data_IF_999736352546
#
_entry.id   IF_999736352546
#
_cell.length_a   1.000
_cell.length_b   1.000
_cell.length_c   1.000
_cell.angle_alpha   90.00
_cell.angle_beta   90.00
_cell.angle_gamma   90.00
#
_symmetry.space_group_name_H-M   'P 1'
#
loop_
_entity.id
_entity.type
_entity.pdbx_description
1 polymer ?
#
# COMPACT_ATOMS: atom_id res chain seq x y z
N UNK A 1 -0.03 -5.29 -30.19
CA UNK A 1 0.00 -4.50 -28.75
C UNK A 1 1.15 -5.33 -27.99
N UNK A 2 1.85 -6.57 -28.00
CA UNK A 2 2.76 -7.14 -27.35
C UNK A 2 4.18 -6.72 -27.81
N UNK A 3 4.64 -5.93 -28.57
CA UNK A 3 5.67 -6.00 -29.33
C UNK A 3 6.28 -4.27 -28.70
N UNK A 4 5.59 -3.65 -28.13
CA UNK A 4 6.16 -2.44 -26.80
C UNK A 4 6.78 -2.76 -25.84
N UNK A 5 7.18 -4.24 -25.52
CA UNK A 5 7.60 -4.46 -24.10
C UNK A 5 9.38 -5.40 -23.82
N UNK A 6 9.35 -5.37 -25.65
CA UNK A 6 10.99 -5.90 -25.62
C UNK A 6 11.57 -4.67 -26.02
N UNK A 7 12.42 -4.00 -24.69
CA UNK A 7 13.31 -2.98 -24.37
C UNK A 7 14.49 -3.74 -24.91
N UNK A 8 14.96 -3.31 -25.60
CA UNK A 8 16.49 -4.03 -26.01
C UNK A 8 17.53 -3.83 -25.30
N UNK A 9 18.14 -5.28 -25.37
CA UNK A 9 19.19 -6.00 -24.39
C UNK A 9 20.59 -5.71 -24.18
N UNK A 10 20.45 -3.74 -24.26
CA UNK A 10 22.00 -3.96 -24.78
C UNK A 10 22.56 -2.53 -23.59
N UNK A 11 21.72 -1.84 -22.88
CA UNK A 11 22.94 -0.69 -21.68
C UNK A 11 22.56 -0.90 -20.48
N UNK A 12 22.61 -2.18 -19.81
CA UNK A 12 22.13 -2.00 -18.54
C UNK A 12 23.46 -3.49 -18.21
N UNK A 13 23.99 -4.21 -18.75
CA UNK A 13 24.89 -5.01 -18.93
C UNK A 13 26.44 -4.84 -18.11
N UNK A 14 26.67 -4.46 -18.03
CA UNK A 14 28.11 -3.79 -17.32
C UNK A 14 28.70 -3.70 -16.29
N UNK A 15 27.23 -3.18 -15.13
CA UNK A 15 27.83 -3.04 -13.89
C UNK A 15 27.31 -4.01 -12.47
N UNK A 16 26.34 -4.27 -12.73
CA UNK A 16 25.92 -5.75 -11.32
C UNK A 16 26.17 -7.61 -12.05
N UNK A 17 27.50 -7.62 -12.06
CA UNK A 17 27.64 -9.04 -12.74
C UNK A 17 28.01 -10.21 -11.80
N UNK A 18 27.24 -11.02 -10.93
CA UNK A 18 27.48 -11.36 -9.73
C UNK A 18 26.36 -12.37 -9.40
N UNK A 19 24.81 -11.77 -9.61
CA UNK A 19 23.76 -12.71 -9.36
C UNK A 19 22.68 -12.72 -10.42
N UNK A 20 22.78 -12.54 -11.52
CA UNK A 20 21.34 -12.59 -12.17
C UNK A 20 21.38 -13.23 -13.28
N UNK A 21 22.11 -14.02 -13.41
CA UNK A 21 22.99 -15.17 -14.91
C UNK A 21 22.18 -16.27 -15.34
N UNK A 22 20.68 -16.51 -14.51
CA UNK A 22 20.53 -17.28 -15.34
C UNK A 22 18.41 -17.59 -14.69
N UNK A 23 18.39 -16.28 -14.04
CA UNK A 23 16.76 -16.34 -13.65
C UNK A 23 16.03 -15.44 -14.30
N UNK A 24 15.07 -16.21 -15.66
CA UNK A 24 13.72 -15.62 -16.41
C UNK A 24 12.85 -14.69 -16.26
N UNK A 25 13.14 -13.28 -16.09
CA UNK A 25 12.43 -12.08 -15.23
C UNK A 25 11.11 -12.17 -16.11
N UNK A 26 10.29 -12.04 -15.80
CA UNK A 26 8.52 -11.83 -16.20
C UNK A 26 8.53 -10.58 -17.21
N UNK A 27 8.91 -9.20 -16.16
CA UNK A 27 8.71 -8.02 -16.18
C UNK A 27 9.14 -7.15 -16.13
N UNK A 28 10.34 -6.12 -16.40
CA UNK A 28 10.82 -5.60 -15.80
C UNK A 28 10.64 -3.80 -16.25
N UNK A 29 9.89 -3.00 -15.36
CA UNK A 29 9.96 -1.62 -15.32
C UNK A 29 10.57 -0.76 -14.68
N UNK A 30 10.45 0.83 -15.06
CA UNK A 30 11.01 1.86 -14.35
C UNK A 30 9.87 1.68 -13.39
N UNK A 31 10.73 2.28 -11.99
CA UNK A 31 9.38 3.07 -11.40
C UNK A 31 9.48 4.17 -10.07
N UNK A 32 9.39 4.35 -9.58
CA UNK A 32 9.42 5.17 -7.57
C UNK A 32 9.07 4.20 -6.88
N UNK A 33 10.56 4.23 -5.65
CA UNK A 33 10.14 3.48 -4.42
C UNK A 33 9.73 4.76 -3.54
N UNK A 34 8.52 4.81 -2.91
CA UNK A 34 8.32 6.17 -1.93
C UNK A 34 8.32 5.56 -0.72
N UNK A 35 9.06 6.05 0.23
CA UNK A 35 9.20 6.10 1.35
C UNK A 35 8.89 6.52 2.39
N UNK A 36 8.47 6.21 3.81
CA UNK A 36 7.84 6.93 4.80
C UNK A 36 8.62 8.66 4.70
N UNK A 37 8.70 8.79 4.70
CA UNK A 37 9.69 10.17 4.36
C UNK A 37 8.60 11.01 3.25
N UNK A 38 8.46 9.95 2.85
CA UNK A 38 7.39 11.13 1.55
C UNK A 38 8.51 11.28 -0.07
N UNK A 39 9.80 11.40 0.18
CA UNK A 39 10.90 11.49 -1.01
C UNK A 39 10.15 10.13 -1.43
N UNK A 40 10.74 10.05 -3.26
CA UNK A 40 11.22 8.62 -3.67
C UNK A 40 12.76 8.34 -4.47
N UNK A 41 12.54 7.51 -4.85
CA UNK A 41 14.04 7.14 -5.59
C UNK A 41 13.12 6.07 -6.71
N UNK A 42 14.27 6.29 -7.84
CA UNK A 42 14.31 6.00 -9.10
C UNK A 42 14.56 4.90 -9.26
N UNK A 43 14.14 4.19 -9.34
CA UNK A 43 14.59 2.33 -8.98
C UNK A 43 13.87 1.45 -10.82
N UNK A 44 14.32 0.56 -10.80
CA UNK A 44 14.11 -0.75 -11.63
C UNK A 44 13.09 -1.73 -10.87
N UNK A 45 12.11 -2.26 -11.51
CA UNK A 45 10.89 -3.19 -10.59
C UNK A 45 11.12 -4.52 -11.68
N UNK A 46 11.65 -5.23 -11.08
CA UNK A 46 11.81 -6.59 -11.61
C UNK A 46 10.75 -7.57 -11.09
N UNK A 47 9.58 -8.25 -11.51
CA UNK A 47 9.16 -9.04 -11.31
C UNK A 47 10.06 -10.69 -12.29
N UNK A 48 10.26 -11.34 -11.21
CA UNK A 48 10.49 -12.98 -11.67
C UNK A 48 9.50 -13.96 -11.24
N UNK A 49 9.70 -15.10 -11.58
CA UNK A 49 8.91 -16.28 -11.18
C UNK A 49 8.50 -16.05 -9.43
N UNK A 50 9.65 -16.40 -8.98
CA UNK A 50 9.62 -16.62 -7.48
C UNK A 50 9.71 -15.00 -6.42
N UNK A 51 9.83 -13.88 -7.27
CA UNK A 51 10.35 -12.56 -6.55
C UNK A 51 10.30 -11.27 -7.06
N UNK A 52 9.92 -10.26 -6.20
CA UNK A 52 9.85 -9.05 -6.79
C UNK A 52 11.55 -8.68 -6.47
N UNK A 53 11.96 -7.88 -7.39
CA UNK A 53 13.68 -6.89 -7.05
C UNK A 53 13.21 -5.26 -7.36
N UNK A 54 13.54 -4.74 -6.21
CA UNK A 54 13.74 -3.32 -6.40
C UNK A 54 15.08 -2.98 -6.37
N UNK A 55 15.71 -2.56 -7.83
CA UNK A 55 17.23 -2.11 -7.97
C UNK A 55 16.62 -0.08 -7.86
N UNK A 56 17.62 0.23 -6.62
CA UNK A 56 17.97 1.74 -6.32
C UNK A 56 19.41 1.70 -7.22
N UNK A 57 19.62 2.95 -7.64
CA UNK A 57 20.78 3.70 -8.45
C UNK A 57 21.43 3.44 -7.35
N UNK A 58 22.79 2.96 -7.20
CA UNK A 58 24.06 3.14 -6.41
C UNK A 58 23.18 2.72 -4.50
N UNK A 59 22.42 1.56 -4.46
CA UNK A 59 21.91 1.13 -3.23
C UNK A 59 21.75 -0.99 -3.40
N UNK A 60 21.54 -1.10 -1.97
CA UNK A 60 21.58 -2.91 -2.40
C UNK A 60 20.23 -2.68 -2.88
N UNK A 61 20.40 -3.79 -4.09
CA UNK A 61 18.98 -4.10 -4.55
C UNK A 61 17.92 -4.74 -3.05
N UNK A 62 16.33 -4.56 -2.75
CA UNK A 62 15.47 -5.35 -1.95
C UNK A 62 15.07 -6.36 -2.77
N UNK A 63 15.10 -7.22 -2.24
CA UNK A 63 14.09 -8.76 -2.63
C UNK A 63 13.23 -8.98 -2.03
N UNK A 64 11.90 -9.47 -2.47
CA UNK A 64 10.42 -9.57 -1.79
C UNK A 64 10.08 -10.95 -2.35
N UNK A 65 10.51 -12.16 -1.63
CA UNK A 65 10.20 -13.45 -2.09
C UNK A 65 8.55 -13.04 -2.24
N UNK A 66 7.62 -13.66 -2.88
CA UNK A 66 6.34 -14.19 -3.65
C UNK A 66 6.01 -14.61 -2.42
N UNK A 67 6.66 -15.63 -1.77
CA UNK A 67 5.60 -16.29 -1.06
C UNK A 67 5.72 -15.71 0.75
N UNK A 68 6.30 -14.97 0.84
CA UNK A 68 6.46 -14.06 1.88
C UNK A 68 5.32 -12.96 1.71
N UNK A 69 4.47 -12.51 0.38
CA UNK A 69 3.43 -11.64 -0.02
C UNK A 69 2.33 -11.63 0.49
N UNK A 70 1.75 -11.21 1.30
CA UNK A 70 0.58 -11.17 2.08
C UNK A 70 -0.48 -10.90 1.10
N UNK A 71 -0.78 -9.69 0.03
CA UNK A 71 -1.58 -8.70 -0.38
C UNK A 71 -0.45 -7.96 -1.04
N UNK A 72 -1.30 -7.63 -2.48
CA UNK A 72 -1.12 -5.97 -3.29
C UNK A 72 -2.03 -5.80 -3.63
N UNK A 73 -2.30 -4.37 -3.78
CA UNK A 73 -3.42 -3.30 -3.59
C UNK A 73 -2.94 -2.54 -4.92
N UNK A 74 -3.88 -2.20 -5.66
CA UNK A 74 -4.08 -0.99 -6.68
C UNK A 74 -3.53 0.45 -5.59
N UNK A 75 -2.80 1.79 -6.05
CA UNK A 75 -2.96 2.99 -5.33
C UNK A 75 -2.82 4.19 -6.11
N UNK A 76 -2.88 4.96 -5.73
CA UNK A 76 -2.97 6.19 -6.39
C UNK A 76 -1.88 7.00 -6.14
N UNK A 77 -1.35 7.63 -6.91
CA UNK A 77 0.01 8.66 -6.45
C UNK A 77 -0.43 9.83 -7.16
N UNK A 78 -0.82 10.96 -6.44
CA UNK A 78 -0.67 12.46 -7.15
C UNK A 78 -2.39 12.09 -8.07
N UNK A 79 -2.98 12.05 -7.37
CA UNK A 79 -4.82 11.47 -8.28
C UNK A 79 -4.50 10.56 -9.52
N UNK A 80 -3.28 9.96 -10.01
CA UNK A 80 -3.05 8.90 -10.66
C UNK A 80 -2.91 7.14 -10.36
N UNK A 81 -4.03 6.54 -10.80
CA UNK A 81 -3.61 5.06 -10.26
C UNK A 81 -2.60 4.66 -11.16
N UNK A 82 -1.29 4.86 -10.48
CA UNK A 82 0.02 4.43 -11.34
C UNK A 82 0.59 3.48 -10.34
N UNK A 83 0.09 3.49 -8.78
CA UNK A 83 1.21 2.55 -8.01
C UNK A 83 0.59 1.20 -7.64
N UNK A 84 1.04 0.16 -7.22
CA UNK A 84 0.83 -0.38 -6.32
C UNK A 84 1.42 -0.45 -4.96
N UNK A 85 1.28 -1.19 -3.60
CA UNK A 85 1.46 -1.45 -2.51
C UNK A 85 1.30 -2.94 -2.24
N UNK A 86 2.57 -3.33 -1.90
CA UNK A 86 2.55 -4.60 -1.63
C UNK A 86 3.01 -4.68 0.34
N UNK A 87 2.16 -6.04 0.79
CA UNK A 87 2.08 -6.06 1.98
C UNK A 87 2.87 -7.32 2.08
N UNK A 88 3.67 -7.74 3.03
CA UNK A 88 4.66 -8.91 3.36
C UNK A 88 3.86 -9.70 4.79
N UNK A 89 4.09 -10.67 4.85
CA UNK A 89 3.47 -11.66 5.86
C UNK A 89 4.81 -11.06 7.31
N UNK A 90 5.84 -10.41 7.49
CA UNK A 90 6.70 -10.20 8.30
C UNK A 90 6.28 -8.34 8.75
N UNK A 91 5.26 -8.01 7.95
CA UNK A 91 5.11 -6.71 8.30
C UNK A 91 5.46 -5.64 7.43
N UNK A 92 6.54 -5.96 6.54
CA UNK A 92 6.40 -4.64 5.82
C UNK A 92 5.68 -4.10 4.77
N UNK A 93 5.72 -3.37 4.03
CA UNK A 93 4.90 -2.54 3.11
C UNK A 93 6.21 -1.69 2.19
N UNK A 94 5.69 -2.09 0.53
CA UNK A 94 6.34 -1.32 -0.13
C UNK A 94 5.33 -0.52 -1.15
N UNK A 95 5.25 0.66 -1.45
CA UNK A 95 4.73 1.72 -1.88
C UNK A 95 5.83 1.68 -3.22
N UNK A 96 5.34 1.45 -4.61
CA UNK A 96 5.68 1.31 -6.12
C UNK A 96 4.80 2.17 -6.57
N UNK A 97 5.94 3.46 -7.25
CA UNK A 97 4.98 4.30 -8.18
C UNK A 97 5.39 4.06 -9.71
N UNK A 98 4.75 3.74 -10.66
CA UNK A 98 5.13 3.88 -11.97
C UNK A 98 4.86 4.81 -13.03
N UNK A 99 5.25 5.24 -13.22
CA UNK A 99 4.64 6.98 -13.73
C UNK A 99 4.66 6.80 -14.94
N UNK A 100 4.65 6.02 -15.88
CA UNK A 100 4.31 5.48 -17.73
C UNK A 100 3.86 4.28 -17.39
N UNK A 101 3.10 3.75 -16.55
CA UNK A 101 2.42 2.98 -16.46
C UNK A 101 0.61 2.95 -15.41
N UNK A 102 -0.64 2.17 -15.76
CA UNK A 102 -1.55 2.23 -15.07
C UNK A 102 -1.08 1.26 -13.87
N UNK A 103 -1.80 1.29 -12.76
CA UNK A 103 -1.47 0.02 -11.97
C UNK A 103 -2.04 -1.36 -12.56
N UNK A 104 -3.29 -1.02 -12.81
CA UNK A 104 -4.00 -2.36 -13.16
C UNK A 104 -3.34 -2.86 -14.74
N UNK A 105 -2.01 -1.75 -15.17
CA UNK A 105 -1.35 -2.95 -16.32
C UNK A 105 -0.48 -3.60 -15.47
N UNK A 106 0.40 -2.90 -14.22
CA UNK A 106 1.48 -4.19 -13.92
C UNK A 106 0.62 -5.13 -13.11
N UNK A 107 -0.70 -4.89 -12.75
CA UNK A 107 -1.29 -5.80 -11.97
C UNK A 107 -1.93 -7.04 -12.86
N UNK A 108 -1.81 -6.58 -13.99
CA UNK A 108 -2.34 -7.73 -14.55
C UNK A 108 -0.96 -8.76 -15.37
N UNK A 109 -0.37 -8.25 -14.85
CA UNK A 109 1.22 -8.95 -14.99
C UNK A 109 1.33 -10.09 -14.36
N UNK A 110 0.91 -9.57 -12.80
CA UNK A 110 0.91 -10.66 -11.94
C UNK A 110 -0.20 -11.70 -11.81
N UNK A 111 -1.46 -11.11 -12.62
CA UNK A 111 -2.24 -12.24 -12.99
C UNK A 111 -2.05 -13.77 -13.41
N UNK A 112 -1.30 -12.80 -15.03
CA UNK A 112 -1.01 -13.60 -16.00
C UNK A 112 0.19 -14.61 -15.94
N UNK A 113 0.97 -14.44 -14.71
CA UNK A 113 2.04 -14.92 -14.70
C UNK A 113 3.04 -15.15 -13.20
N UNK A 114 1.91 -14.95 -12.29
CA UNK A 114 2.99 -15.29 -11.07
C UNK A 114 1.17 -15.78 -10.20
N UNK A 115 1.68 -16.86 -9.00
CA UNK A 115 0.33 -17.14 -7.92
C UNK A 115 -0.48 -16.09 -7.54
N UNK A 116 0.44 -15.09 -7.07
CA UNK A 116 -0.30 -14.15 -6.03
C UNK A 116 -1.38 -13.11 -6.73
N UNK A 117 -3.11 -13.07 -6.67
CA UNK A 117 -3.99 -12.45 -7.10
C UNK A 117 -3.86 -11.32 -6.44
N UNK A 118 -3.55 -10.18 -7.34
CA UNK A 118 -4.34 -8.63 -7.03
C UNK A 118 -5.36 -8.50 -6.06
N UNK A 119 -5.62 -7.99 -4.97
CA UNK A 119 -6.68 -7.91 -4.17
C UNK A 119 -7.71 -6.62 -5.09
N UNK A 120 -8.70 -7.15 -5.40
CA UNK A 120 -9.92 -6.44 -5.87
C UNK A 120 -10.32 -5.50 -4.38
N UNK A 121 -10.95 -4.79 -4.21
CA UNK A 121 -11.13 -3.79 -3.02
C UNK A 121 -12.05 -4.29 -2.51
N UNK A 122 -13.40 -4.47 -3.28
CA UNK A 122 -14.44 -5.19 -2.82
C UNK A 122 -15.05 -6.25 -2.83
N UNK A 123 -14.23 -7.20 -3.49
CA UNK A 123 -14.05 -8.23 -2.99
C UNK A 123 -13.00 -8.76 -1.89
N UNK A 124 -12.38 -8.68 -1.42
CA UNK A 124 -10.87 -8.45 -0.40
C UNK A 124 -12.02 -8.27 1.04
N UNK A 125 -13.07 -7.17 1.13
CA UNK A 125 -13.77 -6.48 2.24
C UNK A 125 -14.82 -7.63 2.61
N UNK A 126 -15.50 -8.02 1.27
CA UNK A 126 -16.39 -9.27 2.02
C UNK A 126 -15.99 -10.87 1.82
N UNK A 127 -15.14 -10.51 1.43
CA UNK A 127 -14.19 -12.29 1.51
C UNK A 127 -13.50 -12.16 3.28
N UNK A 128 -13.38 -10.85 3.51
CA UNK A 128 -12.45 -11.24 4.68
C UNK A 128 -13.91 -10.97 5.89
N UNK A 129 -14.89 -10.73 5.82
CA UNK A 129 -16.02 -10.52 6.87
C UNK A 129 -15.48 -9.69 7.45
N UNK A 130 -15.05 -8.89 7.80
CA UNK A 130 -13.86 -7.83 8.41
C UNK A 130 -15.11 -7.28 9.77
N UNK A 131 -16.48 -7.20 8.73
CA UNK A 131 -17.38 -6.63 9.26
C UNK A 131 -18.01 -7.14 10.82
N UNK A 132 -18.45 -8.72 10.00
CA UNK A 132 -19.31 -9.74 10.92
C UNK A 132 -17.84 -9.84 11.75
N UNK A 133 -16.56 -10.04 11.65
CA UNK A 133 -15.45 -9.69 13.15
C UNK A 133 -15.86 -9.08 13.90
N UNK A 134 -15.75 -7.48 13.24
CA UNK A 134 -15.87 -6.42 14.29
C UNK A 134 -17.09 -6.60 15.22
N UNK A 135 -18.20 -7.16 14.96
CA UNK A 135 -19.95 -7.05 15.31
C UNK A 135 -19.47 -7.93 16.45
N UNK A 136 -18.62 -9.41 16.18
CA UNK A 136 -18.52 -10.25 17.03
C UNK A 136 -17.34 -10.11 17.91
N UNK A 137 -16.66 -8.84 18.05
CA UNK A 137 -15.36 -8.48 18.75
C UNK A 137 -14.17 -9.61 18.68
N UNK A 138 -13.77 -9.77 17.78
CA UNK A 138 -12.82 -10.73 17.07
C UNK A 138 -11.37 -9.76 16.83
N UNK A 139 -11.87 -8.89 16.47
CA UNK A 139 -11.31 -7.59 15.83
C UNK A 139 -11.62 -6.17 16.55
N UNK A 140 -10.19 -5.64 17.29
CA UNK A 140 -10.61 -4.35 17.67
C UNK A 140 -11.45 -2.86 16.70
N UNK A 141 -11.81 -1.77 17.42
CA UNK A 141 -12.49 -0.71 16.81
C UNK A 141 -11.48 -0.31 15.63
N UNK A 142 -10.24 -0.12 16.22
CA UNK A 142 -8.77 -0.03 15.25
C UNK A 142 -8.43 -0.55 14.02
N UNK A 143 -8.68 -1.82 14.08
CA UNK A 143 -8.08 -2.78 13.22
C UNK A 143 -9.26 -3.10 12.34
N UNK A 144 -10.66 -2.87 12.55
CA UNK A 144 -11.82 -2.16 11.54
C UNK A 144 -11.68 -1.28 10.79
N UNK A 145 -11.23 -0.21 11.24
CA UNK A 145 -10.76 0.97 10.67
C UNK A 145 -9.98 1.28 10.01
N UNK A 146 -8.60 0.59 10.06
CA UNK A 146 -7.92 0.71 9.65
C UNK A 146 -8.39 -0.42 8.25
N UNK A 147 -8.65 -1.03 8.36
CA UNK A 147 -9.20 -2.64 6.93
C UNK A 147 -10.20 -1.63 5.95
N UNK A 148 -10.72 -1.21 6.76
CA UNK A 148 -11.60 0.39 5.76
C UNK A 148 -10.84 1.47 5.41
N UNK A 149 -9.88 1.93 5.41
CA UNK A 149 -9.02 2.83 5.46
C UNK A 149 -8.34 2.00 4.09
N UNK A 150 -7.91 0.77 4.08
CA UNK A 150 -6.70 0.11 3.53
C UNK A 150 -7.45 -0.17 2.41
N UNK A 151 -9.05 -0.56 2.45
CA UNK A 151 -9.82 -1.02 1.41
C UNK A 151 -10.35 0.21 0.40
N UNK A 152 -10.59 1.16 1.11
CA UNK A 152 -10.99 2.49 0.56
C UNK A 152 -9.43 3.04 -0.46
N UNK A 153 -8.72 2.67 -0.40
CA UNK A 153 -7.54 2.72 -1.38
C UNK A 153 -6.27 3.86 -0.43
N UNK A 154 -6.97 4.26 0.79
CA UNK A 154 -5.79 4.91 1.66
C UNK A 154 -4.33 3.75 2.28
N UNK A 155 -3.51 4.77 2.73
CA UNK A 155 -1.70 3.96 2.66
C UNK A 155 -1.73 5.34 3.82
N UNK A 156 -0.83 4.64 4.43
CA UNK A 156 0.24 5.16 5.60
C UNK A 156 1.36 5.68 4.74
N UNK A 157 1.39 5.71 3.65
CA UNK A 157 3.05 5.63 2.90
C UNK A 157 2.22 6.52 1.58
N UNK A 158 1.50 7.17 1.64
CA UNK A 158 0.75 8.18 0.77
C UNK A 158 0.02 9.49 1.62
N UNK A 159 0.42 10.74 2.13
CA UNK A 159 0.12 11.53 2.77
C UNK A 159 -1.56 12.27 1.88
N UNK A 160 -1.47 12.60 0.55
CA UNK A 160 -2.43 12.70 -0.01
C UNK A 160 -3.73 11.55 0.40
N UNK A 161 -3.78 10.32 0.67
CA UNK A 161 -4.35 9.24 0.85
C UNK A 161 -4.19 8.33 1.90
N UNK A 162 -3.62 9.51 3.38
CA UNK A 162 -3.44 9.12 4.40
C UNK A 162 -4.74 8.29 5.52
N UNK A 163 -4.62 7.57 6.29
CA UNK A 163 -6.16 6.72 6.70
C UNK A 163 -6.46 7.80 7.78
N UNK A 164 -7.73 7.93 7.63
CA UNK A 164 -8.86 8.62 7.92
C UNK A 164 -9.52 8.00 9.65
N UNK A 165 -9.32 8.96 10.48
CA UNK A 165 -9.70 8.25 11.88
C UNK A 165 -11.29 9.15 12.37
N UNK A 166 -12.42 8.87 13.15
CA UNK A 166 -13.08 9.54 13.61
C UNK A 166 -11.82 10.09 14.89
N UNK A 167 -12.40 11.79 15.15
CA UNK A 167 -11.87 12.84 15.75
C UNK A 167 -12.50 12.27 17.61
N UNK A 168 -11.26 11.81 18.23
CA UNK A 168 -12.43 10.68 19.47
C UNK A 168 -11.67 12.09 20.44
N UNK A 169 -10.78 12.85 20.72
CA UNK A 169 -10.41 13.51 21.75
C UNK A 169 -11.49 14.92 21.30
N UNK A 170 -11.78 15.53 22.56
CA UNK A 170 -12.43 16.85 22.28
C UNK A 170 -11.56 17.84 23.21
N UNK A 171 -10.61 17.66 24.54
CA UNK A 171 -9.96 18.23 24.87
C UNK A 171 -8.65 18.62 24.43
N UNK A 172 -8.23 19.66 23.65
CA UNK A 172 -7.07 20.49 23.21
C UNK A 172 -6.53 21.51 23.96
N UNK A 173 -7.52 21.75 25.08
CA UNK A 173 -6.69 22.91 25.64
C UNK A 173 -5.96 22.66 27.46
N UNK A 174 -5.88 21.47 27.43
CA UNK A 174 -5.30 20.88 28.64
C UNK A 174 -3.57 20.81 28.62
N UNK A 175 -2.76 20.82 28.95
CA UNK A 175 -1.23 20.61 29.42
C UNK A 175 -1.08 18.81 29.14
N UNK A 176 -1.81 18.15 30.08
CA UNK A 176 -1.77 16.91 30.05
C UNK A 176 -3.12 16.06 29.95
N UNK A 177 -3.15 14.93 29.19
CA UNK A 177 -4.66 14.56 29.28
C UNK A 177 -4.62 13.42 29.57
N UNK A 178 -5.55 13.31 30.92
CA UNK A 178 -6.55 11.83 31.40
C UNK A 178 -6.70 11.62 30.87
N UNK A 179 -6.39 10.20 29.92
CA UNK A 179 -7.36 9.35 29.12
C UNK A 179 -8.23 8.33 29.83
N UNK A 180 -8.17 8.80 30.90
CA UNK A 180 -9.49 7.50 32.22
C UNK A 180 -10.05 8.76 32.22
N UNK A 181 -10.30 9.98 32.06
CA UNK A 181 -11.24 11.11 31.92
C UNK A 181 -12.36 11.23 30.73
N UNK A 182 -13.48 10.40 31.25
CA UNK A 182 -14.49 10.42 30.06
C UNK A 182 -14.74 11.94 29.87
N UNK A 183 -14.75 12.94 30.34
CA UNK A 183 -14.53 14.68 29.28
C UNK A 183 -13.68 14.49 28.94
N UNK A 184 -12.71 13.60 28.30
CA UNK A 184 -11.29 13.94 27.60
C UNK A 184 -11.62 13.69 26.12
N UNK A 185 -13.25 12.57 25.80
CA UNK A 185 -13.25 12.47 25.24
C UNK A 185 -14.94 12.45 24.03
N UNK A 186 -14.95 12.64 23.28
CA UNK A 186 -15.95 13.46 22.10
C UNK A 186 -17.39 12.35 22.40
N UNK A 187 -18.33 12.64 22.25
CA UNK A 187 -19.08 11.94 22.07
C UNK A 187 -19.60 11.52 20.84
N UNK A 188 -18.99 10.01 20.82
CA UNK A 188 -19.46 9.40 19.23
C UNK A 188 -20.47 9.08 18.56
N UNK A 189 -21.82 9.34 19.74
CA UNK A 189 -22.88 8.69 19.47
C UNK A 189 -23.60 10.03 18.40
N UNK A 190 -22.91 11.28 18.77
CA UNK A 190 -23.62 12.37 17.43
C UNK A 190 -22.37 12.91 16.63
N UNK A 191 -23.15 13.30 15.47
CA UNK A 191 -22.34 13.89 14.23
C UNK A 191 -21.55 15.24 15.08
N UNK A 192 -20.09 15.46 14.50
CA UNK A 192 -19.33 16.01 14.98
C UNK A 192 -20.07 17.77 15.03
N UNK A 193 -20.91 18.48 14.12
CA UNK A 193 -21.98 19.30 13.87
C UNK A 193 -22.64 19.26 14.83
N UNK A 194 -23.33 17.99 15.50
CA UNK A 194 -24.31 18.31 16.50
C UNK A 194 -23.57 18.05 17.54
N UNK A 195 -22.29 18.22 18.27
CA UNK A 195 -21.86 17.93 19.47
C UNK A 195 -21.97 19.49 20.49
N UNK A 196 -21.81 20.70 19.65
CA UNK A 196 -22.10 21.88 20.35
C UNK A 196 -24.13 22.04 20.04
N UNK A 197 -24.53 22.35 21.06
CA UNK A 197 -26.30 22.32 21.12
C UNK A 197 -26.49 23.81 20.96
N UNK A 198 -25.43 24.45 21.23
CA UNK A 198 -25.67 25.94 20.45
C UNK A 198 -25.57 26.35 19.14
N UNK A 199 -25.49 25.38 18.62
CA UNK A 199 -24.88 25.23 16.60
C UNK A 199 -26.39 24.14 15.83
N UNK A 200 -27.32 23.39 16.69
CA UNK A 200 -28.23 23.05 16.36
C UNK A 200 -29.08 23.88 15.82
#
# INVERSE_FOLDING_TARGET
IYSLFEISDTSMKEKNNNIFTATKYIIELPCEVIKIDKTYEEASFLLLENSIVLTIIDKKSTVIDLDTVKSIFPRTRCHHMTAIEIFTNDGDSYFVNFPNFSSAQVLKSFRDKSKIQPCDFKQSLAQTKMTEKWQHREISNFQYLMALNLHSGRSTNDLSQYPVFPWIISDYESEELDLNNPAVYRDLSKPIGAVNETRL
#
